data_IF_925471465610
#
_entry.id   IF_925471465610
#
_cell.length_a   1.000
_cell.length_b   1.000
_cell.length_c   1.000
_cell.angle_alpha   90.00
_cell.angle_beta   90.00
_cell.angle_gamma   90.00
#
_symmetry.space_group_name_H-M   'P 1'
#
loop_
_entity.id
_entity.type
_entity.pdbx_description
1 polymer ?
#
# COMPACT_ATOMS: atom_id res chain seq x y z
N UNK A 1 2.92 -6.68 6.73
CA UNK A 1 2.60 -7.13 5.70
C UNK A 1 3.34 -6.80 4.25
N UNK A 2 4.07 -7.25 3.76
CA UNK A 2 4.77 -6.38 2.80
C UNK A 2 4.34 -6.77 1.55
N UNK A 3 3.72 -5.86 0.75
CA UNK A 3 3.22 -5.85 -0.28
C UNK A 3 3.22 -5.29 -1.53
N UNK A 4 3.42 -5.19 -2.54
CA UNK A 4 3.80 -4.50 -3.98
C UNK A 4 2.89 -3.55 -4.55
N UNK A 5 2.50 -2.56 -4.35
CA UNK A 5 1.37 -1.78 -5.21
C UNK A 5 2.07 -0.34 -5.87
N UNK A 6 1.34 -0.52 -7.01
CA UNK A 6 1.49 0.80 -8.34
C UNK A 6 1.21 1.84 -7.74
N UNK A 7 1.81 3.15 -8.13
CA UNK A 7 1.17 3.79 -7.30
C UNK A 7 0.11 4.19 -7.50
N UNK A 8 -0.89 4.43 -8.76
CA UNK A 8 -2.45 4.51 -8.45
C UNK A 8 -3.12 4.10 -7.03
N UNK A 9 -2.45 2.36 -6.79
CA UNK A 9 -3.24 1.71 -5.96
C UNK A 9 -2.68 2.35 -4.70
N UNK A 10 -1.55 2.75 -4.49
CA UNK A 10 -0.85 3.32 -3.44
C UNK A 10 -1.29 4.06 -2.78
N UNK A 11 -1.96 5.18 -3.91
CA UNK A 11 -2.52 6.38 -3.56
C UNK A 11 -4.06 6.34 -3.04
N UNK A 12 -4.60 5.35 -3.52
CA UNK A 12 -5.83 4.82 -3.50
C UNK A 12 -6.12 4.57 -1.70
N UNK A 13 -5.27 3.09 -1.17
CA UNK A 13 -5.12 2.81 -0.10
C UNK A 13 -4.76 3.77 0.79
N UNK A 14 -3.62 4.61 0.62
CA UNK A 14 -3.45 5.93 1.90
C UNK A 14 -5.00 6.56 1.96
N UNK A 15 -5.50 7.04 0.70
CA UNK A 15 -6.38 7.89 0.69
C UNK A 15 -7.70 7.25 1.79
N UNK A 16 -7.66 5.83 1.62
CA UNK A 16 -8.79 5.04 1.88
C UNK A 16 -8.89 5.32 3.57
N UNK A 17 -7.64 5.47 3.71
CA UNK A 17 -7.26 5.47 5.45
C UNK A 17 -7.38 4.16 6.02
N UNK A 18 -7.77 2.76 5.80
CA UNK A 18 -8.03 2.46 6.28
C UNK A 18 -7.23 0.93 6.91
N UNK A 19 -5.78 1.55 6.08
CA UNK A 19 -4.81 0.60 6.43
C UNK A 19 -3.89 1.33 6.90
N UNK A 20 -2.08 0.83 7.24
CA UNK A 20 -1.41 2.05 7.50
C UNK A 20 -0.18 1.15 6.36
N UNK A 21 0.65 2.01 5.43
CA UNK A 21 0.86 1.92 4.25
C UNK A 21 2.01 2.50 3.98
N UNK A 22 3.20 2.12 4.56
CA UNK A 22 4.56 2.54 4.45
C UNK A 22 5.59 2.41 3.20
N UNK A 23 6.27 3.04 2.86
CA UNK A 23 7.47 2.67 1.54
C UNK A 23 8.34 2.14 2.01
N UNK A 24 8.54 0.68 1.83
CA UNK A 24 9.77 0.05 2.41
C UNK A 24 10.93 -0.40 1.76
N UNK A 25 10.29 -0.20 0.40
CA UNK A 25 11.90 -0.35 -0.72
C UNK A 25 11.20 -0.10 -1.99
N UNK A 26 12.05 -0.40 -3.32
CA UNK A 26 12.03 -0.38 -4.57
C UNK A 26 11.94 1.15 -5.12
N UNK A 27 12.55 1.31 -6.54
CA UNK A 27 12.53 2.56 -6.45
C UNK A 27 11.18 3.13 -7.23
N UNK A 28 11.59 4.61 -7.37
CA UNK A 28 9.86 5.18 -8.51
C UNK A 28 10.12 4.58 -9.60
N UNK A 29 11.13 3.59 -10.19
CA UNK A 29 11.28 3.39 -11.79
C UNK A 29 11.13 2.05 -12.04
N UNK A 30 10.62 1.61 -10.66
CA UNK A 30 10.62 -0.14 -10.93
C UNK A 30 9.37 -0.52 -11.50
N UNK A 31 9.39 -1.51 -12.18
CA UNK A 31 8.28 -2.29 -12.37
C UNK A 31 8.20 -3.54 -11.29
N UNK A 32 6.62 -3.63 -10.87
CA UNK A 32 6.31 -4.59 -9.87
C UNK A 32 4.93 -4.96 -10.41
N UNK A 33 4.62 -5.80 -9.92
CA UNK A 33 3.46 -6.57 -9.89
C UNK A 33 2.52 -6.07 -8.81
N UNK A 34 1.34 -5.28 -9.16
CA UNK A 34 0.64 -4.76 -8.10
C UNK A 34 -0.35 -5.80 -7.41
N UNK A 35 -0.18 -6.09 -6.14
CA UNK A 35 -0.98 -7.13 -5.66
C UNK A 35 -2.64 -6.52 -5.33
N UNK A 36 -2.78 -5.29 -6.08
CA UNK A 36 -4.25 -4.95 -5.72
C UNK A 36 -5.05 -5.23 -7.21
N UNK A 37 -4.38 -4.59 -7.93
CA UNK A 37 -4.58 -4.67 -9.23
C UNK A 37 -4.07 -6.09 -10.41
N UNK A 38 -3.15 -6.32 -9.76
CA UNK A 38 -2.59 -7.66 -10.46
C UNK A 38 -2.04 -6.97 -11.97
N UNK A 39 -1.78 -5.76 -12.12
CA UNK A 39 -0.91 -5.50 -13.41
C UNK A 39 0.31 -5.10 -12.96
N UNK A 40 1.36 -5.03 -14.04
CA UNK A 40 2.52 -4.64 -13.60
C UNK A 40 2.78 -3.16 -14.35
N UNK A 41 2.94 -2.77 -13.13
CA UNK A 41 3.31 -1.38 -13.50
C UNK A 41 4.46 -0.24 -12.57
N UNK A 42 4.52 0.45 -12.97
CA UNK A 42 5.43 1.67 -12.46
C UNK A 42 5.36 1.77 -9.98
N UNK A 43 5.90 0.96 -9.33
CA UNK A 43 5.32 1.55 -7.96
C UNK A 43 6.49 0.74 -7.55
N UNK A 44 5.97 0.67 -5.34
CA UNK A 44 7.34 -0.14 -4.98
C UNK A 44 6.90 -1.01 -4.41
N UNK A 45 7.59 -1.01 -2.92
CA UNK A 45 7.03 -2.05 -2.11
C UNK A 45 6.71 -1.47 -0.78
N UNK A 46 5.68 -1.94 -0.13
CA UNK A 46 5.11 -1.28 1.20
C UNK A 46 5.08 -1.70 1.87
N UNK A 47 4.96 -1.39 3.35
CA UNK A 47 4.20 -2.39 4.28
C UNK A 47 2.94 -1.76 4.76
N UNK A 48 2.01 -3.05 4.48
CA UNK A 48 0.61 -3.29 5.28
C UNK A 48 -0.01 -3.31 5.99
N UNK A 49 -0.54 -2.53 6.94
CA UNK A 49 -1.44 -3.07 8.26
C UNK A 49 -2.36 -3.19 8.60
N UNK A 50 -2.93 -3.16 9.29
CA UNK A 50 -4.30 -2.90 9.58
C UNK A 50 -4.17 -1.95 10.35
N UNK A 51 -4.89 -0.62 10.59
CA UNK A 51 -4.96 0.53 11.31
C UNK A 51 -5.84 -0.43 12.91
N UNK A 52 -5.11 -0.73 14.12
CA UNK A 52 -5.42 -0.95 15.11
C UNK A 52 -5.12 0.58 16.59
N UNK A 53 -6.71 0.27 17.20
CA UNK A 53 -7.06 1.32 18.70
C UNK A 53 -7.42 2.28 17.57
N UNK A 54 -7.94 2.25 17.08
CA UNK A 54 -8.94 4.07 15.99
C UNK A 54 -10.20 3.30 16.80
N UNK A 55 -10.46 2.85 17.12
CA UNK A 55 -11.24 2.07 17.33
C UNK A 55 -12.47 1.80 17.85
N UNK A 56 -11.52 1.87 18.31
CA UNK A 56 -11.93 1.65 18.59
C UNK A 56 -12.63 1.60 19.05
N UNK A 57 -12.49 2.13 19.16
CA UNK A 57 -12.70 2.93 19.20
C UNK A 57 -13.29 2.33 19.16
N UNK A 58 -13.52 2.37 19.09
CA UNK A 58 -13.51 2.89 18.69
C UNK A 58 -13.63 2.31 18.54
N UNK A 59 -13.59 2.08 18.97
CA UNK A 59 -13.41 2.49 18.21
C UNK A 59 -13.54 2.41 18.05
#
# INVERSE_FOLDING_TARGET
MKRQFCLPCFLELKKAGKHNVQRVGGGVNMKITCWRCKRRRYGAEYEISRKVGAGRDGG
#
